data_IF_288548949410
#
_entry.id   IF_288548949410
#
_cell.length_a   1.000
_cell.length_b   1.000
_cell.length_c   1.000
_cell.angle_alpha   90.00
_cell.angle_beta   90.00
_cell.angle_gamma   90.00
#
_symmetry.space_group_name_H-M   'P 1'
#
loop_
_entity.id
_entity.type
_entity.pdbx_description
1 polymer ?
2 polymer ?
3 polymer ?
4 non-polymer ?
5 water ?
#
loop_
_entity_poly.entity_id
_entity_poly.type
_entity_poly.pdbx_seq_one_letter_code
_entity_poly.pdbx_strand_id
1 'polydeoxyribonucleotide' '(DC)(DG)(DT)(DG)(DC)(DG)(DG)(DA)(DT)(DC)' ?
2 'polydeoxyribonucleotide' '(DG)(DA)(DT)(DC)(DC)(DG)(DC)(DA)(DC)(DG)' ?
#
# COMPACT_ATOMS: atom_id res chain seq x y z
N UNK C 1 20.19 -15.13 0.38
CA UNK C 1 19.94 -14.72 0.28
C UNK C 1 19.81 -14.18 0.16
N UNK C 2 19.61 -13.41 -0.09
CA UNK C 2 19.47 -12.86 -0.22
C UNK C 2 19.23 -12.24 -0.38
N UNK C 3 18.98 -12.08 -1.28
CA UNK C 3 18.73 -11.51 -1.51
C UNK C 3 18.18 -11.72 -2.26
N UNK C 4 17.81 -12.72 -2.23
CA UNK C 4 17.27 -13.02 -2.89
C UNK C 4 16.32 -12.65 -2.59
N UNK C 5 16.01 -12.90 -1.83
CA UNK C 5 15.12 -12.58 -1.47
C UNK C 5 15.02 -11.68 -0.69
N UNK C 6 15.39 -10.77 -0.86
CA UNK C 6 15.34 -9.85 -0.18
C UNK C 6 14.34 -8.91 -0.20
N UNK C 7 13.44 -8.88 -0.60
CA UNK C 7 12.43 -8.03 -0.67
C UNK C 7 11.13 -8.65 -0.83
N UNK C 8 10.14 -7.86 -1.06
CA UNK C 8 8.87 -8.36 -1.27
C UNK C 8 8.22 -8.91 -0.08
N UNK C 9 7.08 -8.55 0.13
CA UNK C 9 6.32 -9.04 1.15
C UNK C 9 6.34 -8.67 2.51
N UNK C 10 5.98 -7.56 2.83
CA UNK C 10 5.93 -7.19 4.14
C UNK C 10 4.66 -6.55 4.48
N UNK C 11 4.14 -5.62 4.02
CA UNK C 11 2.92 -4.95 4.33
C UNK C 11 2.22 -4.38 3.13
N UNK C 12 2.72 -4.56 1.97
CA UNK C 12 2.09 -4.05 0.80
C UNK C 12 2.17 -2.53 0.78
N UNK C 13 2.32 -1.95 -0.35
CA UNK C 13 2.42 -0.51 -0.48
C UNK C 13 1.21 0.09 -1.20
N UNK C 14 0.96 1.36 -0.97
CA UNK C 14 -0.17 2.02 -1.60
C UNK C 14 0.06 2.24 -3.08
N UNK C 15 -1.02 2.51 -3.80
CA UNK C 15 -0.92 2.75 -5.22
C UNK C 15 0.26 3.66 -5.57
N UNK C 16 0.33 4.81 -4.89
CA UNK C 16 1.39 5.80 -5.13
C UNK C 16 2.75 5.30 -4.68
N UNK C 17 2.74 4.40 -3.71
CA UNK C 17 3.97 3.84 -3.23
C UNK C 17 4.60 2.96 -4.29
N UNK C 18 3.83 2.05 -4.83
CA UNK C 18 4.35 1.17 -5.85
C UNK C 18 4.86 1.98 -7.03
N UNK C 19 4.21 3.10 -7.28
CA UNK C 19 4.59 3.95 -8.39
C UNK C 19 5.84 4.77 -8.08
N UNK C 20 6.06 5.07 -6.82
CA UNK C 20 7.23 5.84 -6.44
C UNK C 20 8.29 4.95 -5.86
N UNK C 21 8.01 3.66 -5.85
CA UNK C 21 8.91 2.70 -5.33
C UNK C 21 9.18 2.96 -3.86
N UNK C 22 8.18 2.79 -3.04
CA UNK C 22 8.39 3.02 -1.64
C UNK C 22 7.56 2.11 -0.75
N UNK C 23 8.20 1.64 0.29
CA UNK C 23 7.56 0.78 1.27
C UNK C 23 6.66 1.60 2.10
N UNK C 24 5.76 0.98 2.85
CA UNK C 24 4.91 1.75 3.64
C UNK C 24 4.20 1.14 4.79
N UNK C 25 3.47 1.97 5.50
CA UNK C 25 2.74 1.56 6.65
C UNK C 25 1.45 0.92 6.21
N UNK C 26 0.69 1.63 5.41
CA UNK C 26 -0.57 1.14 4.93
C UNK C 26 -0.42 -0.35 4.63
N UNK C 27 -0.88 -1.20 5.53
CA UNK C 27 -0.78 -2.65 5.43
C UNK C 27 -1.98 -3.32 4.84
N UNK C 28 -2.13 -4.49 4.90
CA UNK C 28 -3.24 -5.22 4.39
C UNK C 28 -4.46 -4.83 5.12
N UNK C 29 -4.32 -3.98 6.09
CA UNK C 29 -5.42 -3.52 6.85
C UNK C 29 -5.53 -2.02 6.81
N UNK C 30 -4.92 -1.45 5.80
CA UNK C 30 -4.98 -0.03 5.62
C UNK C 30 -6.42 0.40 5.54
N UNK C 31 -7.20 -0.42 4.88
CA UNK C 31 -8.61 -0.16 4.76
C UNK C 31 -9.21 -0.14 6.17
N UNK C 32 -8.98 -1.21 6.88
CA UNK C 32 -9.44 -1.31 8.24
C UNK C 32 -8.79 -0.22 9.07
N UNK C 33 -7.74 0.37 8.53
CA UNK C 33 -7.05 1.43 9.22
C UNK C 33 -7.91 2.67 9.16
N UNK C 34 -8.36 2.97 7.97
CA UNK C 34 -9.25 4.08 7.79
C UNK C 34 -10.48 3.83 8.62
N UNK C 35 -10.79 2.55 8.78
CA UNK C 35 -11.92 2.17 9.60
C UNK C 35 -11.64 2.54 11.04
N UNK C 36 -10.40 2.34 11.44
CA UNK C 36 -9.98 2.69 12.76
C UNK C 36 -9.20 3.99 12.69
N UNK C 37 -9.43 4.67 11.60
CA UNK C 37 -8.80 5.93 11.32
C UNK C 37 -7.33 5.80 10.94
N UNK C 38 -7.09 5.88 9.65
CA UNK C 38 -5.74 5.81 9.10
C UNK C 38 -5.33 7.21 8.70
N UNK C 39 -4.95 7.42 7.48
CA UNK C 39 -4.55 8.73 7.01
C UNK C 39 -3.69 8.63 5.76
N UNK C 40 -2.40 8.58 5.93
CA UNK C 40 -1.49 8.48 4.82
C UNK C 40 -0.19 7.88 5.27
N UNK C 41 0.29 6.91 4.57
CA UNK C 41 1.52 6.27 4.92
C UNK C 41 2.65 7.27 4.80
N UNK C 42 3.85 6.82 4.87
CA UNK C 42 4.99 7.72 4.78
C UNK C 42 5.08 8.36 3.40
N UNK C 43 4.68 7.59 2.42
CA UNK C 43 4.73 8.05 1.05
C UNK C 43 3.67 9.07 0.77
N UNK C 44 2.45 8.60 0.57
CA UNK C 44 1.39 9.53 0.29
C UNK C 44 1.52 10.71 1.21
N UNK C 45 2.08 10.49 2.35
CA UNK C 45 2.26 11.54 3.30
C UNK C 45 3.24 12.60 2.78
N UNK C 46 4.46 12.21 2.45
CA UNK C 46 5.43 13.17 1.95
C UNK C 46 4.96 13.82 0.66
N UNK C 47 4.26 13.06 -0.12
CA UNK C 47 3.74 13.53 -1.40
C UNK C 47 2.24 13.72 -1.40
N UNK C 48 1.69 13.92 -0.22
CA UNK C 48 0.26 14.14 -0.07
C UNK C 48 -0.48 13.45 -1.22
N UNK C 49 -0.07 12.23 -1.49
CA UNK C 49 -0.64 11.47 -2.57
C UNK C 49 -2.05 10.98 -2.25
N UNK C 50 -2.26 9.69 -2.32
CA UNK C 50 -3.58 9.15 -2.06
C UNK C 50 -3.53 7.75 -1.47
N UNK C 51 -3.14 7.66 -0.23
CA UNK C 51 -3.08 6.39 0.46
C UNK C 51 -4.30 5.57 0.13
N UNK C 52 -4.18 4.63 -0.74
CA UNK C 52 -5.33 3.84 -1.06
C UNK C 52 -5.02 2.39 -1.42
N UNK C 53 -5.89 1.53 -0.92
CA UNK C 53 -5.83 0.09 -1.13
C UNK C 53 -7.22 -0.39 -1.55
N UNK C 54 -7.98 0.53 -2.09
CA UNK C 54 -9.35 0.24 -2.49
C UNK C 54 -9.42 -0.07 -3.96
N UNK C 55 -9.36 0.96 -4.74
CA UNK C 55 -9.32 0.77 -6.14
C UNK C 55 -8.37 -0.35 -6.39
N UNK C 56 -7.45 -0.46 -5.45
CA UNK C 56 -6.46 -1.48 -5.49
C UNK C 56 -7.09 -2.81 -5.22
N UNK C 57 -7.78 -2.87 -4.12
CA UNK C 57 -8.44 -4.08 -3.77
C UNK C 57 -9.20 -4.58 -4.99
N UNK C 58 -9.49 -3.70 -5.89
CA UNK C 58 -10.20 -4.05 -7.11
C UNK C 58 -9.27 -4.06 -8.31
N UNK C 59 -8.16 -3.41 -8.22
CA UNK C 59 -7.24 -3.36 -9.33
C UNK C 59 -6.40 -4.60 -9.39
N UNK C 60 -5.99 -5.11 -8.28
CA UNK C 60 -5.18 -6.27 -8.22
C UNK C 60 -5.98 -7.46 -8.43
N UNK C 61 -6.75 -7.82 -7.60
CA UNK C 61 -7.56 -8.96 -7.70
C UNK C 61 -8.61 -9.15 -7.76
N UNK C 62 -9.19 -8.21 -7.56
CA UNK C 62 -10.21 -8.31 -7.59
C UNK C 62 -10.49 -8.46 -8.50
N UNK C 63 -11.33 -8.29 -8.79
CA UNK C 63 -11.67 -8.42 -9.66
C UNK C 63 -12.40 -8.51 -10.09
N UNK C 64 -12.82 -8.40 -10.69
CA UNK C 64 -13.52 -8.47 -11.14
C UNK C 64 -13.75 -8.47 -11.61
N UNK C 65 -14.40 -8.56 -11.98
CA UNK C 65 -14.67 -8.56 -12.43
C UNK C 65 -14.93 -8.31 -12.66
X LIG D 1 2.25 3.78 0.94
X LIG E 1 -0.09 5.75 1.38
#
# INVERSE_FOLDING_TARGET
>C
GSMADTRRRQNHSCDPCRKGKRRCDAPENRNEANENGWVSCSNCKRWNKDCTFNWLSSQRSKNSS
>D hetero
1 ZN ZN
>E hetero
1 ZN ZN
#
